data_IF_705152499094
#
_entry.id   IF_705152499094
#
_cell.length_a   1.000
_cell.length_b   1.000
_cell.length_c   1.000
_cell.angle_alpha   90.00
_cell.angle_beta   90.00
_cell.angle_gamma   90.00
#
_symmetry.space_group_name_H-M   'P 1'
#
loop_
_entity.id
_entity.type
_entity.pdbx_description
1 polymer ?
#
# COMPACT_ATOMS: atom_id res chain seq x y z
N UNK A 1 7.21 19.78 -3.51
CA UNK A 1 9.11 19.72 -3.31
C UNK A 1 9.21 18.87 -2.24
N UNK A 2 8.23 18.94 -0.43
CA UNK A 2 8.59 17.79 0.21
C UNK A 2 8.07 16.53 0.66
N UNK A 3 6.81 16.08 -0.31
CA UNK A 3 6.31 14.74 -0.61
C UNK A 3 7.47 14.17 -1.35
N UNK A 4 7.93 14.82 -2.31
CA UNK A 4 8.92 14.24 -3.06
C UNK A 4 10.49 13.91 -2.72
N UNK A 5 10.77 15.05 -1.34
CA UNK A 5 11.51 14.77 -0.40
C UNK A 5 11.44 13.29 0.02
N UNK A 6 10.94 13.45 0.66
CA UNK A 6 10.33 12.35 1.76
C UNK A 6 10.40 11.43 1.14
N UNK A 7 9.35 11.08 0.21
CA UNK A 7 9.93 10.01 -0.87
C UNK A 7 10.95 9.12 -1.52
N UNK A 8 11.80 9.85 -1.68
CA UNK A 8 13.24 9.56 -2.22
C UNK A 8 14.37 9.34 -0.82
N UNK A 9 13.65 9.96 -0.14
CA UNK A 9 14.87 9.51 1.49
C UNK A 9 14.22 8.60 1.61
N UNK A 10 12.83 8.01 1.52
CA UNK A 10 12.43 6.28 1.64
C UNK A 10 13.31 5.35 0.53
N UNK A 11 12.92 5.71 -0.42
CA UNK A 11 13.52 4.98 -1.42
C UNK A 11 14.85 5.00 -1.38
N UNK A 12 15.69 5.63 -1.30
CA UNK A 12 17.15 5.60 -0.75
C UNK A 12 17.29 4.27 0.25
N UNK A 13 16.55 4.02 1.34
CA UNK A 13 16.50 3.39 2.54
C UNK A 13 16.42 1.60 1.89
N UNK A 14 15.88 1.62 0.54
CA UNK A 14 15.77 0.05 -0.11
C UNK A 14 16.97 -0.45 -0.49
N UNK A 15 16.55 -2.07 -0.49
CA UNK A 15 17.91 -2.64 -0.93
C UNK A 15 18.42 -2.53 -2.35
N UNK A 16 18.78 -2.25 -2.52
CA UNK A 16 19.04 -2.76 -4.38
C UNK A 16 18.25 -3.54 -5.47
N UNK A 17 17.70 -2.79 -5.96
CA UNK A 17 16.71 -3.38 -6.83
C UNK A 17 15.02 -3.90 -6.32
N UNK A 18 14.88 -3.10 -4.94
CA UNK A 18 13.59 -2.62 -4.75
C UNK A 18 13.02 -1.61 -5.08
N UNK A 19 11.67 -1.21 -5.66
CA UNK A 19 11.48 -0.20 -6.06
C UNK A 19 10.53 0.01 -4.74
N UNK A 20 10.45 1.34 -5.08
CA UNK A 20 9.69 2.02 -3.92
C UNK A 20 8.55 2.76 -4.64
N UNK A 21 7.11 2.60 -4.20
CA UNK A 21 6.00 3.05 -4.56
C UNK A 21 5.55 4.01 -3.66
N UNK A 22 3.88 4.33 -4.14
CA UNK A 22 3.40 5.63 -3.41
C UNK A 22 2.30 5.40 -2.87
N UNK A 23 1.70 5.21 -1.93
CA UNK A 23 0.07 5.09 -1.28
C UNK A 23 -0.34 6.77 -1.15
N UNK A 24 -1.63 6.84 -1.84
CA UNK A 24 -2.09 8.11 -2.41
C UNK A 24 -3.45 7.84 -1.86
N UNK A 25 -4.35 6.93 -1.01
CA UNK A 25 -5.47 6.82 -0.55
C UNK A 25 -5.82 7.85 0.21
N UNK A 26 -7.26 8.16 0.43
CA UNK A 26 -7.95 8.49 1.38
C UNK A 26 -7.57 10.55 0.52
N UNK A 27 -7.62 10.42 -0.73
CA UNK A 27 -6.86 11.82 -1.58
C UNK A 27 -5.57 12.35 -1.24
N UNK A 28 -4.67 11.45 -1.35
CA UNK A 28 -3.61 11.49 -0.92
C UNK A 28 -3.43 11.94 0.42
N UNK A 29 -3.57 11.24 1.66
CA UNK A 29 -4.22 11.78 3.22
C UNK A 29 -4.64 13.27 3.02
N UNK A 30 -5.48 13.51 2.33
CA UNK A 30 -6.33 14.61 2.11
C UNK A 30 -5.64 15.82 1.27
N UNK A 31 -4.45 15.21 0.83
CA UNK A 31 -3.45 16.66 0.14
C UNK A 31 -3.82 16.59 -1.05
N UNK A 32 -5.01 16.02 -1.81
CA UNK A 32 -4.97 16.00 -3.09
C UNK A 32 -4.33 15.50 -4.06
N UNK A 33 -4.95 13.76 -4.40
CA UNK A 33 -4.25 13.16 -5.17
C UNK A 33 -3.72 13.63 -6.49
N UNK A 34 -4.70 14.56 -6.84
CA UNK A 34 -4.88 15.00 -8.17
C UNK A 34 -3.38 15.94 -7.89
N UNK A 35 -3.09 16.49 -7.21
CA UNK A 35 -1.45 17.53 -7.43
C UNK A 35 -0.51 16.59 -6.80
N UNK A 36 -0.33 15.54 -5.99
CA UNK A 36 0.43 14.88 -5.40
C UNK A 36 1.18 13.59 -6.21
N UNK A 37 -0.47 13.20 -7.33
CA UNK A 37 0.07 12.13 -8.02
C UNK A 37 1.03 12.27 -8.79
N UNK A 38 0.81 13.84 -9.74
CA UNK A 38 1.66 13.95 -10.79
C UNK A 38 3.15 14.81 -10.43
N UNK A 39 3.42 14.73 -9.17
CA UNK A 39 4.57 15.46 -8.68
C UNK A 39 5.12 13.82 -8.71
N UNK A 40 4.80 12.68 -7.95
CA UNK A 40 5.46 11.44 -7.36
C UNK A 40 5.85 11.34 -9.25
N UNK A 41 4.75 11.13 -9.71
CA UNK A 41 4.98 10.64 -11.29
C UNK A 41 6.52 11.08 -11.87
N UNK A 42 6.38 12.43 -11.89
CA UNK A 42 7.57 13.46 -12.30
C UNK A 42 8.80 13.16 -11.66
N UNK A 43 8.68 12.70 -10.37
CA UNK A 43 10.00 12.57 -9.19
C UNK A 43 10.54 10.95 -9.64
N UNK A 44 10.00 9.67 -10.52
CA UNK A 44 10.28 8.68 -10.91
C UNK A 44 9.15 7.73 -10.56
N UNK A 45 8.14 7.96 -9.85
CA UNK A 45 7.25 6.79 -9.45
C UNK A 45 6.43 6.14 -10.13
N UNK A 46 6.43 5.07 -10.20
CA UNK A 46 5.92 3.67 -11.22
C UNK A 46 4.52 3.41 -10.66
N UNK A 47 4.62 3.09 -9.45
CA UNK A 47 4.00 2.00 -8.67
C UNK A 47 3.16 2.93 -7.69
N UNK A 48 1.77 3.28 -7.96
CA UNK A 48 1.00 3.88 -6.91
C UNK A 48 -0.21 2.62 -6.13
N UNK A 49 -0.93 3.32 -4.89
CA UNK A 49 -1.55 2.67 -4.01
C UNK A 49 -2.89 3.09 -4.08
N UNK A 50 -4.08 3.08 -3.79
CA UNK A 50 -5.12 3.72 -3.55
C UNK A 50 -5.98 2.49 -2.97
N UNK A 51 -6.98 3.16 -1.73
CA UNK A 51 -8.21 2.52 -1.13
C UNK A 51 -9.13 1.68 -1.69
N UNK A 52 -9.81 2.74 -3.01
CA UNK A 52 -10.94 2.49 -3.56
C UNK A 52 -10.71 2.51 -4.99
N UNK A 53 -11.74 1.49 -5.84
CA UNK A 53 -11.79 2.15 -7.82
C UNK A 53 -12.01 3.40 -7.77
N UNK A 54 -12.52 4.08 -7.31
CA UNK A 54 -12.96 5.92 -7.26
C UNK A 54 -12.17 7.08 -7.19
N UNK A 55 -11.28 6.09 -6.33
CA UNK A 55 -9.64 6.62 -5.93
C UNK A 55 -8.44 6.48 -7.39
N UNK A 56 -8.66 5.29 -7.74
CA UNK A 56 -7.84 5.29 -8.77
C UNK A 56 -8.34 5.67 -9.70
N UNK A 57 -9.63 5.91 -10.21
CA UNK A 57 -9.86 6.55 -11.53
C UNK A 57 -9.69 7.73 -11.48
N UNK A 58 -10.24 8.51 -10.09
CA UNK A 58 -9.33 10.33 -9.93
C UNK A 58 -8.34 10.25 -10.43
N UNK A 59 -7.44 9.44 -9.96
CA UNK A 59 -5.63 9.20 -9.92
C UNK A 59 -4.91 9.11 -11.23
N UNK A 60 -5.82 8.07 -11.93
CA UNK A 60 -5.61 7.50 -13.27
C UNK A 60 -5.90 8.87 -14.36
N UNK A 61 -6.76 9.30 -14.18
CA UNK A 61 -6.86 11.10 -14.96
C UNK A 61 -6.01 11.92 -14.49
N UNK A 62 -5.37 12.46 -13.02
CA UNK A 62 -4.18 13.31 -12.93
C UNK A 62 -2.97 12.56 -13.36
N UNK A 63 -2.23 11.29 -13.70
CA UNK A 63 -1.54 11.06 -13.68
C UNK A 63 -1.47 10.60 -15.48
N UNK A 64 -1.98 10.31 -16.10
CA UNK A 64 -2.02 8.97 -17.21
C UNK A 64 -1.81 7.84 -17.21
N UNK A 65 -1.62 7.01 -18.53
CA UNK A 65 -1.83 5.75 -18.59
C UNK A 65 -0.65 5.23 -17.80
N UNK A 66 0.65 5.51 -18.25
CA UNK A 66 2.13 4.64 -17.60
C UNK A 66 2.11 4.05 -16.35
N UNK A 67 1.86 4.65 -15.58
CA UNK A 67 2.03 4.42 -13.91
C UNK A 67 0.92 2.90 -13.70
N UNK A 68 1.29 2.10 -12.75
CA UNK A 68 0.57 1.07 -12.01
C UNK A 68 -0.42 1.80 -10.77
N UNK A 69 -1.40 1.40 -10.87
CA UNK A 69 -2.32 1.91 -9.89
C UNK A 69 -3.19 0.71 -9.19
N UNK A 70 -2.65 0.29 -8.27
CA UNK A 70 -3.15 -0.74 -7.21
C UNK A 70 -4.45 -0.18 -6.28
N UNK A 71 -5.39 -0.77 -6.05
CA UNK A 71 -6.84 -0.98 -5.36
C UNK A 71 -6.33 -1.78 -4.05
N UNK A 72 -6.64 -1.63 -3.28
CA UNK A 72 -6.31 -1.68 -1.73
C UNK A 72 -7.12 -3.12 -1.55
N UNK A 73 -8.65 -2.45 -1.71
CA UNK A 73 -9.71 -3.09 -1.27
C UNK A 73 -10.43 -3.94 -2.29
N UNK A 74 -9.02 -4.56 -3.27
CA UNK A 74 -9.82 -5.16 -4.35
C UNK A 74 -10.90 -5.14 -5.79
N UNK A 75 -11.41 -6.21 -5.45
CA UNK A 75 -12.67 -5.82 -6.57
C UNK A 75 -13.94 -6.17 -5.60
N UNK A 76 -14.81 -5.02 -5.69
CA UNK A 76 -15.96 -4.66 -5.44
C UNK A 76 -16.95 -5.13 -6.19
N UNK A 77 -18.22 -5.19 -5.78
CA UNK A 77 -18.99 -5.71 -6.63
C UNK A 77 -19.89 -4.34 -7.55
N UNK A 78 -19.75 -4.73 -8.78
CA UNK A 78 -19.91 -3.16 -9.92
C UNK A 78 -18.98 -2.61 -10.28
N UNK A 79 -17.35 -3.07 -10.04
CA UNK A 79 -16.20 -1.85 -10.05
C UNK A 79 -15.35 -3.05 -11.48
N UNK A 80 -15.90 -3.99 -11.59
CA UNK A 80 -15.45 -4.35 -12.86
C UNK A 80 -15.03 -3.75 -14.05
N UNK A 81 -16.15 -2.65 -14.24
CA UNK A 81 -15.84 -1.88 -15.56
C UNK A 81 -14.67 -0.52 -15.10
N UNK A 82 -14.72 -0.37 -14.29
CA UNK A 82 -13.88 0.97 -13.57
C UNK A 82 -12.18 0.08 -13.97
N UNK A 83 -12.45 -0.48 -13.43
CA UNK A 83 -10.65 -1.57 -13.36
C UNK A 83 -10.39 -1.72 -14.93
N UNK A 84 -11.34 -2.03 -15.80
CA UNK A 84 -10.92 -1.99 -17.01
C UNK A 84 -10.30 -0.75 -17.89
N UNK A 85 -11.83 0.59 -17.65
CA UNK A 85 -11.73 1.66 -19.01
C UNK A 85 -10.77 2.78 -17.83
N UNK A 86 -9.88 2.19 -16.72
CA UNK A 86 -8.70 2.91 -16.60
C UNK A 86 -7.53 2.10 -16.18
N UNK A 87 -7.49 1.18 -16.54
CA UNK A 87 -6.23 0.46 -15.89
C UNK A 87 -5.65 0.20 -14.93
N UNK A 88 -7.07 -0.37 -13.99
CA UNK A 88 -6.52 -0.60 -11.89
C UNK A 88 -6.32 -2.11 -12.03
N UNK A 89 -6.07 -2.01 -10.84
CA UNK A 89 -5.04 -3.85 -10.82
C UNK A 89 -5.69 -3.68 -9.19
N UNK A 90 -6.74 -4.60 -8.90
CA UNK A 90 -7.59 -5.14 -8.10
C UNK A 90 -6.27 -5.73 -6.84
N UNK A 91 -6.34 -5.54 -5.68
CA UNK A 91 -5.34 -6.36 -4.58
C UNK A 91 -6.43 -7.37 -4.44
N UNK A 92 -6.59 -8.91 -4.90
CA UNK A 92 -7.75 -9.36 -4.21
C UNK A 92 -7.09 -10.01 -2.51
N UNK A 93 -8.46 -9.72 -1.92
CA UNK A 93 -8.31 -9.63 -0.27
C UNK A 93 -8.61 -10.91 0.29
N UNK A 94 -9.26 -11.91 -0.36
CA UNK A 94 -10.11 -13.24 0.39
C UNK A 94 -10.82 -14.27 -0.95
N UNK A 95 -10.12 -15.43 -0.45
CA UNK A 95 -10.85 -16.16 -1.88
C UNK A 95 -12.46 -15.93 -2.33
N UNK A 96 -13.05 -15.69 -1.96
CA UNK A 96 -14.20 -14.80 -2.59
C UNK A 96 -14.14 -14.11 -3.34
N UNK A 97 -13.64 -12.58 -3.36
CA UNK A 97 -12.80 -11.95 -4.35
C UNK A 97 -11.94 -12.82 -5.45
N UNK A 98 -11.12 -13.68 -5.20
CA UNK A 98 -10.21 -14.71 -6.51
C UNK A 98 -11.56 -15.17 -7.34
N UNK A 99 -12.61 -15.96 -6.64
CA UNK A 99 -13.16 -16.74 -7.51
C UNK A 99 -14.20 -15.89 -8.27
N UNK A 100 -14.53 -14.74 -7.75
CA UNK A 100 -15.24 -13.50 -8.42
C UNK A 100 -14.74 -13.23 -9.56
N UNK A 101 -13.34 -12.39 -9.00
CA UNK A 101 -12.46 -12.06 -10.11
C UNK A 101 -12.01 -12.80 -11.56
N UNK A 102 -12.01 -14.05 -10.89
CA UNK A 102 -12.12 -15.13 -12.24
C UNK A 102 -12.99 -15.23 -13.06
N UNK A 103 -14.27 -14.48 -12.43
CA UNK A 103 -15.53 -14.98 -13.72
C UNK A 103 -15.49 -13.34 -13.98
N UNK A 104 -15.16 -12.16 -13.28
CA UNK A 104 -15.80 -11.15 -14.14
C UNK A 104 -14.55 -10.54 -14.92
N UNK A 105 -13.49 -11.03 -14.74
CA UNK A 105 -12.29 -10.08 -15.23
C UNK A 105 -11.49 -11.30 -15.42
N UNK A 106 -11.67 -12.14 -16.37
CA UNK A 106 -10.92 -13.26 -16.94
C UNK A 106 -9.69 -12.64 -17.57
N UNK A 107 -8.37 -13.30 -17.17
CA UNK A 107 -6.89 -12.87 -18.23
C UNK A 107 -6.89 -11.36 -17.37
N UNK A 108 -7.66 -10.45 -16.49
CA UNK A 108 -7.39 -9.47 -16.43
C UNK A 108 -6.05 -9.47 -15.20
N UNK A 109 -4.96 -8.51 -15.48
CA UNK A 109 -3.81 -8.40 -14.25
C UNK A 109 -4.54 -8.23 -12.81
N UNK A 110 -4.12 -9.08 -11.46
CA UNK A 110 -4.45 -8.78 -10.20
C UNK A 110 -3.22 -8.75 -9.40
N UNK A 111 -3.57 -8.28 -8.33
CA UNK A 111 -2.31 -8.39 -7.27
C UNK A 111 -3.44 -9.70 -6.07
N UNK A 112 -2.50 -10.32 -5.25
CA UNK A 112 -3.00 -10.91 -3.93
C UNK A 112 -2.61 -10.78 -2.57
N UNK A 113 -3.14 -9.71 -1.80
CA UNK A 113 -3.18 -9.40 -0.21
C UNK A 113 -3.18 -10.92 0.00
N UNK A 114 -1.79 -11.18 1.27
CA UNK A 114 -2.24 -12.35 2.05
C UNK A 114 -2.09 -11.86 3.97
N UNK A 115 -3.12 -12.43 4.34
CA UNK A 115 -2.40 -12.74 5.58
C UNK A 115 -1.42 -13.16 6.61
N UNK A 116 -0.78 -12.31 7.00
CA UNK A 116 0.43 -13.05 7.85
C UNK A 116 0.60 -12.69 9.04
N UNK A 117 -0.50 -12.34 9.09
CA UNK A 117 -0.74 -11.88 11.17
C UNK A 117 -1.76 -11.05 11.76
N UNK A 118 -1.75 -9.95 11.19
CA UNK A 118 -2.56 -8.74 11.05
C UNK A 118 -4.05 -8.63 11.10
N UNK A 119 -4.44 -9.63 10.78
CA UNK A 119 -5.82 -10.11 11.00
C UNK A 119 -6.99 -9.07 10.10
N UNK A 120 -6.80 -8.80 9.14
CA UNK A 120 -7.41 -7.43 8.99
C UNK A 120 -7.86 -7.74 7.13
N UNK A 121 -7.21 -7.79 6.28
CA UNK A 121 -7.31 -7.91 5.09
C UNK A 121 -6.17 -8.97 4.32
N UNK A 122 -6.62 -9.51 3.51
CA UNK A 122 -5.64 -10.86 2.89
C UNK A 122 -6.39 -12.22 3.12
N UNK A 123 -6.07 -13.35 2.27
CA UNK A 123 -5.98 -14.89 2.54
C UNK A 123 -5.19 -15.35 3.09
N UNK A 124 -5.54 -16.01 4.46
CA UNK A 124 -4.72 -16.90 5.73
C UNK A 124 -4.78 -18.25 4.73
N UNK A 125 -3.91 -19.08 5.58
CA UNK A 125 -3.19 -20.63 4.76
C UNK A 125 -4.40 -21.41 4.36
N UNK A 126 -5.78 -21.10 4.57
CA UNK A 126 -6.76 -22.11 4.65
C UNK A 126 -6.97 -21.48 3.40
N UNK A 127 -7.69 -20.36 3.49
CA UNK A 127 -8.56 -19.38 2.10
C UNK A 127 -7.32 -19.59 0.76
N UNK A 128 -6.01 -19.59 1.53
CA UNK A 128 -4.85 -19.38 -0.18
C UNK A 128 -5.03 -20.99 -0.42
N UNK A 129 -5.17 -21.67 0.71
CA UNK A 129 -4.97 -23.09 0.39
C UNK A 129 -6.62 -23.72 -0.87
N UNK A 130 -7.58 -22.86 -0.54
CA UNK A 130 -8.75 -22.99 -1.61
C UNK A 130 -8.76 -22.41 -2.53
N UNK A 131 -8.13 -20.81 -2.66
CA UNK A 131 -7.69 -20.22 -3.87
C UNK A 131 -6.95 -20.53 -4.93
N UNK A 132 -5.68 -21.80 -4.36
CA UNK A 132 -4.53 -21.81 -5.18
C UNK A 132 -4.76 -22.34 -6.22
N UNK A 133 -5.85 -23.04 -6.70
CA UNK A 133 -5.73 -23.75 -8.44
C UNK A 133 -6.28 -22.38 -9.14
N UNK A 134 -6.76 -21.17 -8.79
CA UNK A 134 -7.21 -19.82 -9.30
C UNK A 134 -6.12 -19.06 -9.38
N UNK A 135 -5.57 -19.18 -8.21
CA UNK A 135 -4.01 -18.20 -8.16
C UNK A 135 -2.94 -18.30 -8.92
N UNK A 136 -2.55 -19.96 -9.22
CA UNK A 136 -2.29 -20.40 -10.40
C UNK A 136 -2.59 -20.20 -11.52
N UNK A 137 -3.61 -20.12 -11.91
CA UNK A 137 -4.28 -19.53 -13.22
C UNK A 137 -4.08 -18.60 -13.70
N UNK A 138 -3.96 -17.36 -12.78
CA UNK A 138 -4.32 -15.79 -12.62
C UNK A 138 -3.08 -15.56 -12.55
N UNK A 139 -1.83 -16.03 -11.91
CA UNK A 139 -0.49 -15.67 -12.24
C UNK A 139 -0.83 -14.31 -11.76
N UNK A 140 -0.87 -13.83 -10.82
CA UNK A 140 -0.90 -12.40 -9.87
C UNK A 140 0.55 -11.98 -9.75
N UNK A 141 0.33 -10.35 -10.67
CA UNK A 141 1.82 -9.72 -11.08
C UNK A 141 2.58 -8.71 -9.49
N UNK A 142 1.47 -9.37 -8.47
CA UNK A 142 2.15 -8.97 -6.87
C UNK A 142 1.50 -9.62 -6.26
N UNK A 143 2.36 -10.32 -4.92
CA UNK A 143 1.89 -10.81 -3.94
C UNK A 143 2.46 -9.79 -2.45
N UNK A 144 1.22 -9.20 -1.98
CA UNK A 144 1.76 -8.13 -0.78
C UNK A 144 1.01 -9.07 0.14
N UNK A 145 1.59 -8.04 1.61
CA UNK A 145 1.10 -8.29 2.95
C UNK A 145 1.39 -7.19 3.32
N UNK A 146 0.69 -6.90 4.83
CA UNK A 146 1.22 -5.66 5.97
C UNK A 146 1.59 -6.07 7.31
N UNK A 147 2.15 -5.51 7.92
CA UNK A 147 2.85 -5.61 9.14
C UNK A 147 1.83 -4.85 10.00
N UNK A 148 1.89 -5.66 11.02
CA UNK A 148 1.14 -4.57 12.07
C UNK A 148 1.53 -3.95 13.44
N UNK A 149 2.68 -4.56 13.50
CA UNK A 149 3.42 -3.87 14.52
C UNK A 149 4.46 -2.67 14.20
N UNK A 150 4.77 -2.77 13.13
CA UNK A 150 5.81 -2.14 12.06
C UNK A 150 6.23 -0.31 12.81
N UNK A 151 6.06 0.06 13.38
CA UNK A 151 6.41 0.74 14.19
C UNK A 151 6.91 1.08 15.77
N UNK A 152 6.27 0.07 15.77
CA UNK A 152 7.27 -0.95 17.14
C UNK A 152 8.46 -1.38 16.70
N UNK A 153 10.05 -0.89 16.67
CA UNK A 153 10.41 -2.32 15.98
C UNK A 153 11.14 -3.63 16.61
N UNK A 154 10.92 -3.66 17.59
CA UNK A 154 11.48 -4.65 18.44
C UNK A 154 10.58 -5.75 18.56
N UNK A 155 9.09 -5.24 18.44
CA UNK A 155 8.00 -5.95 18.42
C UNK A 155 7.94 -7.80 17.77
N UNK A 156 7.91 -8.89 18.48
CA UNK A 156 7.96 -10.25 18.34
C UNK A 156 6.87 -10.30 16.96
N UNK A 157 5.90 -9.74 16.94
CA UNK A 157 4.97 -10.27 15.69
C UNK A 157 5.97 -9.48 13.88
N UNK A 158 6.70 -8.53 14.45
CA UNK A 158 7.58 -8.11 12.74
C UNK A 158 8.05 -9.64 12.59
N UNK A 159 9.05 -10.10 13.52
CA UNK A 159 9.41 -11.19 12.56
C UNK A 159 8.90 -12.44 12.13
N UNK A 160 7.87 -12.67 13.49
CA UNK A 160 6.67 -14.11 12.91
C UNK A 160 6.18 -13.41 11.53
N UNK A 161 5.33 -12.47 11.17
CA UNK A 161 4.95 -11.85 9.75
C UNK A 161 5.86 -11.89 8.88
N UNK A 162 7.16 -11.99 9.19
CA UNK A 162 8.17 -12.02 7.94
C UNK A 162 8.16 -13.29 7.41
N UNK A 163 8.27 -13.93 8.39
CA UNK A 163 8.18 -15.81 8.20
C UNK A 163 6.67 -16.32 7.75
N UNK A 164 5.73 -15.15 8.52
CA UNK A 164 4.34 -16.33 7.72
C UNK A 164 4.28 -15.81 6.23
N UNK A 165 4.58 -14.53 6.02
CA UNK A 165 4.76 -13.81 4.71
C UNK A 165 5.28 -14.58 3.48
N UNK A 166 6.49 -14.91 4.08
CA UNK A 166 8.15 -15.86 3.10
C UNK A 166 7.00 -17.23 2.93
N UNK A 167 6.62 -17.59 4.04
CA UNK A 167 5.83 -19.10 3.43
C UNK A 167 4.76 -19.20 2.90
N UNK A 168 3.71 -18.05 3.04
CA UNK A 168 2.58 -18.12 2.00
C UNK A 168 2.93 -17.45 0.77
N UNK A 169 3.63 -16.70 0.92
CA UNK A 169 4.29 -16.15 -0.49
C UNK A 169 4.94 -17.45 -1.46
N UNK A 170 5.01 -18.31 -0.91
CA UNK A 170 6.05 -19.71 -1.15
C UNK A 170 5.52 -20.55 -2.13
N UNK A 171 3.82 -20.73 -1.72
CA UNK A 171 3.47 -21.33 -2.07
C UNK A 171 2.03 -20.55 -3.83
N UNK A 172 2.39 -19.67 -3.58
CA UNK A 172 1.98 -18.85 -4.96
C UNK A 172 3.47 -19.36 -5.72
N UNK A 173 2.81 -19.06 -7.58
CA UNK A 173 3.83 -18.98 -8.69
C UNK A 173 4.27 -17.85 -8.30
N UNK A 174 5.90 -18.04 -9.32
CA UNK A 174 6.48 -16.97 -8.38
C UNK A 174 6.19 -15.25 -9.40
N UNK A 175 6.27 -13.85 -8.09
CA UNK A 175 5.92 -13.08 -8.77
C UNK A 175 6.45 -11.91 -7.26
N UNK A 176 6.74 -10.63 -8.09
CA UNK A 176 7.15 -9.79 -6.92
C UNK A 176 6.44 -9.75 -6.00
N UNK A 177 7.09 -9.58 -4.78
CA UNK A 177 6.70 -9.40 -2.93
C UNK A 177 6.48 -8.13 -2.47
N UNK A 178 5.99 -7.63 -2.36
CA UNK A 178 5.91 -6.18 -0.80
C UNK A 178 5.16 -6.71 0.27
N UNK A 179 5.99 -6.30 1.34
CA UNK A 179 5.78 -6.23 2.76
C UNK A 179 5.42 -4.93 3.40
N UNK A 180 6.57 -4.18 3.41
CA UNK A 180 6.57 -3.01 3.88
C UNK A 180 5.87 -1.93 3.20
N UNK A 181 5.32 -1.48 4.34
CA UNK A 181 4.78 0.58 4.72
C UNK A 181 6.05 1.10 5.13
N UNK A 182 5.57 2.39 5.40
CA UNK A 182 6.45 3.82 5.83
C UNK A 182 7.26 2.64 6.83
N UNK A 183 7.03 2.68 8.09
CA UNK A 183 7.41 1.12 9.03
C UNK A 183 7.93 0.17 8.92
N UNK A 184 7.45 -0.54 7.99
CA UNK A 184 8.19 -1.58 7.37
C UNK A 184 9.98 -1.42 6.63
N UNK A 185 9.62 -0.21 6.24
CA UNK A 185 11.29 0.17 5.27
C UNK A 185 12.07 0.38 6.39
N UNK A 186 11.66 0.97 7.39
CA UNK A 186 12.78 1.14 8.83
C UNK A 186 13.41 0.12 9.75
N UNK A 187 12.27 -0.99 9.59
CA UNK A 187 12.97 -2.25 10.34
C UNK A 187 14.06 -2.62 9.20
N UNK A 188 14.40 -2.31 8.01
CA UNK A 188 15.87 -3.12 7.11
C UNK A 188 15.16 -3.58 6.23
N UNK A 189 16.25 -4.55 5.67
CA UNK A 189 16.20 -5.37 4.12
C UNK A 189 15.53 -5.84 3.81
N UNK A 190 15.33 -7.07 5.11
CA UNK A 190 14.79 -8.77 5.00
C UNK A 190 13.31 -7.76 4.75
N UNK A 191 12.64 -7.08 5.11
CA UNK A 191 11.34 -6.73 5.03
C UNK A 191 10.90 -6.06 3.65
N UNK A 192 11.95 -5.38 2.78
CA UNK A 192 11.87 -4.70 1.48
C UNK A 192 11.49 -5.67 0.41
N UNK A 193 11.53 -6.79 0.07
CA UNK A 193 11.60 -7.90 -0.81
C UNK A 193 11.77 -6.55 -2.08
N UNK A 194 10.46 -6.52 -3.52
CA UNK A 194 10.69 -6.51 -4.62
C UNK A 194 10.24 -4.97 -4.68
N UNK A 195 9.13 -4.61 -3.81
CA UNK A 195 8.69 -3.75 -3.63
C UNK A 195 7.80 -2.95 -2.50
N UNK A 196 8.49 -1.90 -2.22
CA UNK A 196 8.30 -0.98 -1.03
C UNK A 196 6.44 0.25 -0.67
N UNK A 197 5.99 -0.18 0.15
CA UNK A 197 4.93 1.15 -0.10
C UNK A 197 4.78 2.04 0.98
N UNK A 198 5.19 2.89 0.92
CA UNK A 198 5.30 4.21 2.19
C UNK A 198 3.87 5.12 1.40
N UNK A 199 3.50 5.06 2.85
CA UNK A 199 2.45 5.74 2.80
C UNK A 199 2.33 7.40 3.35
N UNK A 200 1.94 7.09 5.17
CA UNK A 200 2.11 7.92 6.10
C UNK A 200 4.04 9.34 5.97
N UNK A 201 4.91 8.40 5.82
CA UNK A 201 6.11 8.76 5.85
C UNK A 201 6.40 9.71 4.95
N UNK A 202 5.34 9.44 3.40
CA UNK A 202 5.45 10.65 2.69
C UNK A 202 5.37 12.20 3.15
N UNK A 203 4.19 12.07 3.61
CA UNK A 203 3.50 13.55 4.29
C UNK A 203 4.21 13.76 5.32
N UNK A 204 5.07 13.05 6.05
CA UNK A 204 5.72 13.68 7.13
C UNK A 204 5.71 12.88 8.75
N UNK A 205 4.52 11.88 8.94
CA UNK A 205 4.38 11.02 9.66
C UNK A 205 5.69 10.30 10.62
N UNK A 206 5.61 10.17 11.05
CA UNK A 206 6.21 8.91 11.49
C UNK A 206 5.63 7.36 12.03
N UNK A 207 6.40 6.76 11.75
CA UNK A 207 7.56 6.68 12.60
C UNK A 207 8.80 7.15 12.05
N UNK A 208 8.71 7.57 10.73
CA UNK A 208 9.84 8.33 10.21
C UNK A 208 10.40 9.37 10.12
N UNK A 209 11.29 9.77 11.39
CA UNK A 209 11.93 10.78 12.02
C UNK A 209 12.47 11.47 11.26
N UNK A 210 12.71 11.18 9.91
CA UNK A 210 13.78 11.85 9.04
C UNK A 210 12.76 12.39 7.99
N UNK A 211 11.35 12.15 8.09
CA UNK A 211 10.83 13.30 7.00
C UNK A 211 10.34 14.34 7.16
N UNK A 212 10.21 15.08 6.21
CA UNK A 212 10.00 17.00 6.32
C UNK A 212 7.99 17.15 6.92
N UNK A 213 7.55 17.26 7.00
CA UNK A 213 6.51 17.85 7.61
C UNK A 213 5.88 18.63 6.08
N UNK A 214 4.94 17.48 5.76
CA UNK A 214 4.05 18.20 4.35
C UNK A 214 2.76 19.19 4.75
N UNK A 215 2.15 19.03 5.68
CA UNK A 215 1.17 20.12 6.58
C UNK A 215 2.10 20.70 7.64
N UNK A 216 1.34 22.15 8.06
CA UNK A 216 1.45 22.75 8.84
C UNK A 216 -0.20 23.41 9.53
N UNK A 217 -0.14 22.99 10.37
CA UNK A 217 -1.44 23.47 11.14
C UNK A 217 -1.35 24.67 11.93
N UNK A 218 -1.68 25.95 11.60
CA UNK A 218 -2.03 26.33 12.35
C UNK A 218 -3.31 26.95 13.29
N UNK A 219 -3.29 27.63 14.47
CA UNK A 219 -4.51 27.67 15.07
C UNK A 219 -4.41 29.19 15.95
N UNK A 220 -5.24 29.98 15.57
CA UNK A 220 -5.34 31.82 16.57
C UNK A 220 -5.57 30.84 18.35
N UNK A 221 -4.88 31.27 18.89
CA UNK A 221 -5.52 31.39 20.25
C UNK A 221 -6.41 32.34 20.60
N UNK A 222 -7.70 31.72 20.52
CA UNK A 222 -9.11 32.76 20.68
C UNK A 222 -9.79 32.93 22.56
N UNK A 223 -8.86 32.22 23.27
CA UNK A 223 -8.83 32.87 24.50
C UNK A 223 -7.94 31.92 25.67
N UNK A 224 -7.10 32.47 26.59
CA UNK A 224 -6.20 32.55 28.31
C UNK A 224 -7.30 32.88 28.98
N UNK A 225 -7.10 31.81 30.27
CA UNK A 225 -7.37 32.13 31.58
C UNK A 225 -6.53 31.71 32.37
N UNK A 226 -6.29 32.83 33.74
CA UNK A 226 -5.63 32.20 34.62
C UNK A 226 -6.41 31.21 35.55
N UNK A 227 -6.04 30.15 35.90
CA UNK A 227 -6.78 29.10 36.69
C UNK A 227 -5.92 29.00 38.00
N UNK A 228 -6.69 29.01 39.13
CA UNK A 228 -6.29 28.70 40.62
C UNK A 228 -5.89 27.23 40.71
N UNK A 229 -4.35 26.97 41.58
CA UNK A 229 -4.26 25.80 41.53
C UNK A 229 -5.47 24.75 42.65
N UNK A 230 -5.35 23.70 41.77
CA UNK A 230 -6.41 22.43 42.18
C UNK A 230 -7.97 22.99 41.36
N UNK A 231 -8.33 24.39 40.83
CA UNK A 231 -9.40 24.02 40.37
C UNK A 231 -9.89 22.94 39.03
#
# INVERSE_FOLDING_TARGET
EVITANWRALAARGRPGTETAAVLKADAYGLGADRVGPTLRAAGVRTFFVALAEEGVALRAAIGPDPAILVLAGLLPGDSEAFRDHDLVPCLNSAFQVIDFEKSLPGYPCAVQLDSGMHRLGLDAAELEAALPALTRLRPRLVLSHLACADTPDHPANAAQLRAFASLAGRLPPAPRSLAATAGILLGADYHFDLTRPGIGLYGGLPFAGARPAVVLSLPVIQTRDVAPGA
#
